data_IF_131247989857
#
_entry.id   IF_131247989857
#
_cell.length_a   1.000
_cell.length_b   1.000
_cell.length_c   1.000
_cell.angle_alpha   90.00
_cell.angle_beta   90.00
_cell.angle_gamma   90.00
#
_symmetry.space_group_name_H-M   'P 1'
#
loop_
_entity.id
_entity.type
_entity.pdbx_description
1 polymer ?
#
# COMPACT_ATOMS: atom_id res chain seq x y z
N UNK A 1 -13.78 -4.97 -13.09
CA UNK A 1 -13.03 -4.39 -11.81
C UNK A 1 -11.43 -3.81 -11.98
N UNK A 2 -11.15 -3.04 -11.76
CA UNK A 2 -9.46 -2.19 -12.27
C UNK A 2 -8.67 -2.49 -10.86
N UNK A 3 -7.80 -3.27 -10.96
CA UNK A 3 -6.95 -3.53 -9.97
C UNK A 3 -5.32 -2.78 -10.28
N UNK A 4 -4.65 -2.43 -9.50
CA UNK A 4 -3.21 -1.62 -10.06
C UNK A 4 -2.45 -1.83 -9.13
N UNK A 5 -1.26 -1.53 -9.20
CA UNK A 5 -0.01 -2.21 -8.40
C UNK A 5 0.41 -1.26 -7.26
N UNK A 6 0.80 -1.54 -6.32
CA UNK A 6 0.98 -0.43 -5.14
C UNK A 6 2.02 -0.66 -4.51
N UNK A 7 2.83 0.24 -4.02
CA UNK A 7 4.53 0.54 -3.92
C UNK A 7 4.07 1.56 -1.98
N UNK A 8 5.01 0.64 -1.25
CA UNK A 8 4.86 1.17 0.23
C UNK A 8 6.42 1.37 0.21
N UNK A 9 6.65 2.64 0.38
CA UNK A 9 8.45 2.77 0.65
C UNK A 9 8.12 2.95 2.53
N UNK A 10 9.53 2.30 3.24
CA UNK A 10 9.35 2.29 4.52
C UNK A 10 10.28 3.26 5.21
N UNK A 11 11.07 3.41 6.31
CA UNK A 11 11.85 4.00 7.08
C UNK A 11 13.34 3.82 6.70
N UNK A 12 13.48 2.58 6.50
CA UNK A 12 14.89 1.98 6.38
C UNK A 12 14.85 2.12 4.66
N UNK A 13 14.44 2.62 4.13
CA UNK A 13 14.27 2.93 2.87
C UNK A 13 14.06 1.81 1.52
N UNK A 14 13.40 0.54 2.08
CA UNK A 14 12.80 -1.03 1.15
C UNK A 14 11.16 -0.48 1.11
N UNK A 15 11.22 -1.25 -0.17
CA UNK A 15 10.07 -1.20 -0.61
C UNK A 15 9.40 -1.94 -0.59
N UNK A 16 7.86 -2.56 -0.39
CA UNK A 16 7.02 -3.38 -0.15
C UNK A 16 6.05 -2.93 -1.30
N UNK A 17 5.24 -3.85 -1.64
CA UNK A 17 4.09 -4.10 -2.81
C UNK A 17 2.96 -4.22 -2.10
N UNK A 18 1.86 -3.77 -2.47
CA UNK A 18 0.35 -4.54 -2.61
C UNK A 18 -0.21 -4.29 -3.78
N UNK A 19 -1.64 -4.45 -3.46
CA UNK A 19 -2.63 -4.45 -4.62
C UNK A 19 -3.71 -3.44 -4.40
N UNK A 20 -3.58 -2.22 -4.96
CA UNK A 20 -4.74 -1.43 -5.06
C UNK A 20 -5.87 -2.10 -5.74
N UNK A 21 -7.50 -1.87 -5.20
CA UNK A 21 -8.75 -2.04 -5.96
C UNK A 21 -9.10 -0.91 -6.13
N UNK A 22 -9.40 -0.19 -7.81
CA UNK A 22 -9.44 1.36 -7.89
C UNK A 22 -10.71 1.19 -8.13
N UNK A 23 -11.58 0.38 -8.19
CA UNK A 23 -13.07 -0.08 -8.17
C UNK A 23 -13.67 0.52 -6.92
N UNK A 24 -13.12 0.44 -6.00
CA UNK A 24 -13.44 0.32 -4.29
C UNK A 24 -12.75 1.69 -3.67
N UNK A 25 -11.83 2.27 -4.16
CA UNK A 25 -10.66 2.92 -3.83
C UNK A 25 -9.98 2.44 -2.68
N UNK A 26 -9.40 1.46 -2.87
CA UNK A 26 -9.03 0.64 -1.72
C UNK A 26 -7.76 -0.09 -1.48
N UNK A 27 -7.03 0.25 -0.73
CA UNK A 27 -5.54 -0.79 -0.44
C UNK A 27 -6.25 -2.46 0.24
N UNK A 28 -5.54 -3.05 -1.00
CA UNK A 28 -5.44 -4.65 0.12
C UNK A 28 -4.65 -4.34 0.75
N UNK A 29 -4.97 -4.67 2.25
CA UNK A 29 -3.61 -4.52 3.59
C UNK A 29 -1.97 -5.14 3.49
N UNK A 30 -2.37 -6.52 2.33
CA UNK A 30 -1.20 -7.32 2.54
C UNK A 30 0.11 -6.59 2.25
N UNK A 31 1.16 -6.09 2.18
CA UNK A 31 2.21 -6.24 1.80
C UNK A 31 2.92 -7.53 1.58
N UNK A 32 3.60 -7.67 -0.33
CA UNK A 32 4.86 -8.18 0.13
C UNK A 32 5.80 -7.96 -0.41
N UNK A 33 7.35 -8.64 -0.41
CA UNK A 33 8.45 -8.46 -0.17
C UNK A 33 8.99 -8.00 -2.00
N UNK A 34 8.38 -8.77 -2.97
CA UNK A 34 8.10 -8.67 -3.94
C UNK A 34 7.34 -8.64 -5.00
N UNK A 35 7.55 -7.98 -6.38
CA UNK A 35 6.45 -7.99 -7.05
C UNK A 35 5.88 -9.54 -7.48
N UNK A 36 6.38 -10.26 -7.65
CA UNK A 36 5.88 -11.66 -8.26
C UNK A 36 5.33 -12.19 -6.95
N UNK A 37 6.02 -12.39 -6.15
CA UNK A 37 4.77 -12.59 -4.51
C UNK A 37 3.34 -11.67 -4.64
N UNK A 38 3.53 -11.16 -5.28
CA UNK A 38 2.05 -9.94 -5.30
C UNK A 38 1.49 -10.36 -5.72
N UNK A 39 1.72 -10.68 -7.21
CA UNK A 39 0.92 -11.01 -8.56
C UNK A 39 0.46 -12.74 -8.27
N UNK A 40 1.44 -13.68 -7.72
CA UNK A 40 1.40 -14.92 -7.23
C UNK A 40 -0.24 -14.49 -6.23
N UNK A 41 -0.22 -13.78 -5.45
CA UNK A 41 -1.31 -13.32 -4.31
C UNK A 41 -2.90 -12.62 -5.15
N UNK A 42 -2.69 -12.11 -5.84
CA UNK A 42 -3.60 -11.13 -6.98
C UNK A 42 -4.87 -11.07 -6.79
N UNK A 43 -5.51 -10.56 -5.79
CA UNK A 43 -6.82 -10.89 -5.61
C UNK A 43 -7.34 -12.35 -4.81
N UNK A 44 -6.59 -12.47 -4.03
CA UNK A 44 -6.33 -13.88 -3.07
C UNK A 44 -6.57 -13.37 -1.42
N UNK A 45 -6.42 -12.11 -1.30
CA UNK A 45 -6.23 -11.19 0.32
C UNK A 45 -7.82 -11.67 0.69
N UNK A 46 -7.86 -12.38 1.98
CA UNK A 46 -9.01 -12.58 3.01
C UNK A 46 -8.12 -12.02 4.06
N UNK A 47 -9.65 -11.25 4.49
CA UNK A 47 -9.06 -10.49 5.78
C UNK A 47 -9.22 -11.27 7.08
N UNK A 48 -8.16 -11.56 7.64
CA UNK A 48 -8.04 -12.50 8.77
C UNK A 48 -8.08 -11.78 10.33
N UNK A 49 -8.95 -12.55 11.26
CA UNK A 49 -8.67 -12.17 12.53
C UNK A 49 -7.48 -11.90 13.17
N UNK A 50 -6.79 -10.96 13.10
CA UNK A 50 -5.29 -10.74 13.59
C UNK A 50 -4.70 -10.23 15.04
N UNK A 51 -5.38 -11.21 15.94
CA UNK A 51 -4.51 -10.65 17.49
C UNK A 51 -3.37 -9.91 17.86
N UNK A 52 -2.74 -9.38 16.82
CA UNK A 52 -1.31 -9.18 17.02
C UNK A 52 -1.65 -7.66 17.35
N UNK A 53 -1.48 -6.57 18.42
CA UNK A 53 -0.92 -5.58 18.82
C UNK A 53 -0.28 -4.59 18.03
N UNK A 54 -1.27 -4.00 17.07
CA UNK A 54 -0.55 -3.54 15.91
C UNK A 54 0.58 -2.42 16.22
N UNK A 55 1.90 -2.80 16.05
CA UNK A 55 2.86 -1.06 16.37
C UNK A 55 2.95 -0.96 14.29
N UNK A 56 2.27 0.74 14.76
CA UNK A 56 2.57 1.42 13.52
C UNK A 56 3.54 1.91 13.15
N UNK A 57 4.45 1.98 12.15
CA UNK A 57 5.52 2.60 11.60
C UNK A 57 4.99 3.61 10.07
N UNK A 58 5.15 4.63 10.53
CA UNK A 58 5.00 5.88 9.52
C UNK A 58 5.14 5.50 8.09
N UNK A 59 4.56 5.18 6.88
CA UNK A 59 5.22 4.96 5.53
C UNK A 59 4.56 5.83 4.73
N UNK A 60 5.25 5.86 3.49
CA UNK A 60 4.68 6.25 2.41
C UNK A 60 4.08 5.50 1.08
N UNK A 61 3.13 5.68 0.90
CA UNK A 61 2.36 4.87 0.15
C UNK A 61 2.29 5.43 -1.29
N UNK A 62 2.08 4.32 -2.39
CA UNK A 62 1.44 4.91 -3.91
C UNK A 62 1.03 3.77 -4.63
N UNK A 63 0.49 4.11 -5.76
CA UNK A 63 0.05 3.42 -6.41
C UNK A 63 0.22 4.07 -7.85
N UNK A 64 0.37 2.86 -9.15
CA UNK A 64 0.09 3.28 -10.64
C UNK A 64 -1.26 4.01 -11.26
N UNK A 65 -1.99 3.22 -10.34
CA UNK A 65 -3.82 3.58 -10.73
C UNK A 65 -4.19 4.82 -11.31
N UNK A 66 -4.16 5.15 -12.77
CA UNK A 66 -4.96 6.35 -12.78
C UNK A 66 -3.86 7.78 -13.42
N UNK A 67 -2.42 7.08 -13.63
CA UNK A 67 -1.49 7.95 -13.81
C UNK A 67 -0.66 8.37 -12.73
N UNK A 68 -0.76 7.51 -11.66
CA UNK A 68 -0.24 7.76 -10.51
C UNK A 68 -0.43 8.32 -9.15
N UNK A 69 -0.80 8.60 -8.24
CA UNK A 69 -0.86 8.79 -6.84
C UNK A 69 0.01 8.39 -5.37
N UNK A 70 0.45 9.32 -4.96
CA UNK A 70 0.88 8.71 -3.84
C UNK A 70 0.42 10.15 -2.10
N UNK A 71 0.35 9.18 -1.06
CA UNK A 71 -0.05 9.57 0.32
C UNK A 71 0.77 9.12 1.37
N UNK A 72 0.71 9.57 2.48
CA UNK A 72 1.17 9.14 3.99
C UNK A 72 0.13 7.76 4.74
N UNK A 73 0.69 6.74 5.13
CA UNK A 73 -0.01 5.82 5.88
C UNK A 73 0.59 5.47 7.32
N UNK A 74 0.42 4.13 7.59
CA UNK A 74 0.96 3.23 8.48
C UNK A 74 1.07 1.68 8.46
N UNK A 75 2.41 1.12 8.63
CA UNK A 75 1.85 -0.38 8.70
C UNK A 75 2.82 -0.87 10.04
N UNK A 76 2.16 -2.14 10.02
CA UNK A 76 2.59 -3.16 10.79
C UNK A 76 3.71 -4.25 10.30
N UNK A 77 4.75 -3.57 10.31
CA UNK A 77 5.96 -4.76 10.25
C UNK A 77 5.82 -6.00 10.82
N UNK A 78 5.37 -6.37 12.20
CA UNK A 78 5.19 -7.98 12.56
C UNK A 78 4.07 -7.91 11.55
N UNK A 79 2.96 -7.66 11.04
CA UNK A 79 1.44 -8.75 10.41
C UNK A 79 2.26 -7.87 8.58
N UNK A 80 2.98 -7.52 8.14
CA UNK A 80 3.28 -6.98 6.64
C UNK A 80 1.74 -6.55 6.34
N UNK A 81 1.34 -5.49 7.23
CA UNK A 81 0.06 -5.10 7.04
C UNK A 81 0.01 -3.35 6.90
N UNK A 82 -0.94 -2.87 5.49
CA UNK A 82 -1.25 -1.74 6.05
C UNK A 82 -2.20 -1.30 7.15
N UNK A 83 -1.57 -0.44 8.04
CA UNK A 83 -2.85 -0.12 8.98
C UNK A 83 -3.84 1.08 8.90
N UNK A 84 -3.05 2.51 8.91
CA UNK A 84 -4.05 3.53 8.00
C UNK A 84 -3.55 3.95 6.42
N UNK A 85 -4.21 4.93 6.06
CA UNK A 85 -3.83 4.78 4.78
C UNK A 85 -4.38 3.67 3.86
N UNK A 86 -5.33 3.28 4.21
CA UNK A 86 -6.16 1.87 3.34
C UNK A 86 -7.47 2.77 2.07
N UNK A 87 -7.52 3.56 2.28
CA UNK A 87 -8.51 4.82 2.14
C UNK A 87 -7.28 5.79 1.37
N UNK A 88 -7.01 6.29 0.42
CA UNK A 88 -6.15 6.89 -0.52
C UNK A 88 -6.67 8.77 0.27
N UNK A 89 -8.23 8.51 0.05
CA UNK A 89 -8.83 9.74 0.19
C UNK A 89 -10.03 10.42 1.72
N UNK A 90 -9.78 9.71 2.33
CA UNK A 90 -9.86 9.86 3.94
C UNK A 90 -9.26 10.88 4.70
N UNK A 91 -10.21 11.98 5.31
CA UNK A 91 -9.92 13.25 5.56
C UNK A 91 -8.76 13.60 6.21
N UNK A 92 -7.75 12.64 7.35
CA UNK A 92 -6.80 12.54 7.47
C UNK A 92 -5.32 12.49 6.66
N UNK A 93 -5.53 12.24 5.57
CA UNK A 93 -4.56 11.49 4.43
C UNK A 93 -4.12 12.40 3.40
N UNK A 94 -2.47 12.98 3.72
CA UNK A 94 -1.69 13.82 2.90
C UNK A 94 -1.56 13.26 1.61
N UNK A 95 -2.61 13.28 0.70
CA UNK A 95 -2.73 12.66 -0.76
C UNK A 95 -2.03 13.91 -2.04
N UNK A 96 -1.58 13.43 -3.22
CA UNK A 96 -0.56 13.74 -4.02
C UNK A 96 -1.08 13.17 -5.05
N UNK A 97 -0.89 13.80 -6.34
CA UNK A 97 -1.20 13.28 -7.29
C UNK A 97 0.33 13.13 -7.97
N UNK A 98 0.71 12.18 -9.05
CA UNK A 98 2.13 11.88 -9.60
C UNK A 98 2.75 10.56 -9.17
N UNK A 99 3.98 10.96 -9.60
CA UNK A 99 4.89 9.85 -9.00
C UNK A 99 5.87 10.62 -7.92
N UNK A 100 6.01 10.01 -6.73
CA UNK A 100 6.84 10.11 -5.70
C UNK A 100 8.24 9.84 -6.06
N UNK A 101 8.98 11.00 -5.63
CA UNK A 101 10.22 11.16 -6.17
C UNK A 101 11.30 10.06 -5.82
N UNK A 102 11.01 8.87 -4.88
CA UNK A 102 11.53 7.32 -4.80
C UNK A 102 11.12 6.80 -5.44
N UNK A 103 10.40 7.09 -6.80
CA UNK A 103 9.50 5.84 -7.55
C UNK A 103 10.34 6.42 -8.94
N UNK A 104 10.89 7.21 -8.93
CA UNK A 104 10.67 8.36 -10.10
C UNK A 104 11.70 7.55 -11.19
N UNK A 105 12.44 6.90 -10.67
CA UNK A 105 13.94 6.40 -11.49
C UNK A 105 13.91 4.87 -11.76
N UNK A 106 12.26 4.40 -11.93
CA UNK A 106 12.00 2.86 -12.38
C UNK A 106 11.46 2.71 -13.97
#
# INVERSE_FOLDING_TARGET
MSHANGLVKLIDGSIKYFEYNGTSDFCIPKLYDTYDEMIDNWRKYKSEENTCEHCEEPVEIYTDYGGGFYWNGSICRKCMLIIKGKYPFEDEINYKDGIPKWDEFF
#
